data_IF_768887577822
#
_entry.id   IF_768887577822
#
_cell.length_a   1.000
_cell.length_b   1.000
_cell.length_c   1.000
_cell.angle_alpha   90.00
_cell.angle_beta   90.00
_cell.angle_gamma   90.00
#
_symmetry.space_group_name_H-M   'P 1'
#
loop_
_entity.id
_entity.type
_entity.pdbx_description
1 polymer ?
#
# COMPACT_ATOMS: atom_id res chain seq x y z
N UNK A 1 -58.51 72.71 23.40
CA UNK A 1 -57.19 72.77 23.05
C UNK A 1 -57.25 71.45 23.97
N UNK A 2 -56.77 69.77 23.69
CA UNK A 2 -56.31 68.81 24.04
C UNK A 2 -55.51 67.99 23.06
N UNK A 3 -54.10 67.82 22.99
CA UNK A 3 -53.36 67.30 21.78
C UNK A 3 -53.02 66.18 22.28
N UNK A 4 -53.57 65.04 22.65
CA UNK A 4 -53.14 63.43 22.63
C UNK A 4 -52.09 63.29 21.94
N UNK A 5 -50.79 63.06 22.36
CA UNK A 5 -49.38 62.69 21.69
C UNK A 5 -49.73 61.46 21.47
N UNK A 6 -49.47 61.17 20.44
CA UNK A 6 -49.37 59.44 20.12
C UNK A 6 -47.55 59.41 19.79
N UNK A 7 -47.51 58.75 20.81
CA UNK A 7 -46.27 58.10 20.89
C UNK A 7 -45.10 57.18 19.55
N UNK A 8 -44.59 57.77 19.16
CA UNK A 8 -44.02 56.98 17.63
C UNK A 8 -43.51 55.84 18.24
N UNK A 9 -43.82 54.74 18.47
CA UNK A 9 -42.68 53.70 18.51
C UNK A 9 -41.51 53.06 17.54
N UNK A 10 -40.40 53.70 17.85
CA UNK A 10 -39.38 53.49 16.93
C UNK A 10 -38.84 52.10 16.87
N UNK A 11 -38.96 51.55 16.15
CA UNK A 11 -38.57 50.08 15.66
C UNK A 11 -36.67 49.92 15.54
N UNK A 12 -36.32 49.78 16.53
CA UNK A 12 -34.95 49.82 16.13
C UNK A 12 -34.29 48.69 15.17
N UNK A 13 -34.03 48.46 14.10
CA UNK A 13 -33.82 47.65 13.18
C UNK A 13 -32.23 47.45 13.64
N UNK A 14 -32.22 45.80 14.29
CA UNK A 14 -30.93 45.68 14.43
C UNK A 14 -30.94 44.89 13.62
N UNK A 15 -30.08 45.59 12.84
CA UNK A 15 -29.58 44.86 11.51
C UNK A 15 -28.33 44.03 11.98
N UNK A 16 -28.15 42.79 12.02
CA UNK A 16 -27.85 41.69 12.12
C UNK A 16 -26.40 41.66 11.62
N UNK A 17 -25.07 42.36 12.13
CA UNK A 17 -23.73 41.94 10.87
C UNK A 17 -23.83 40.78 12.13
N UNK A 18 -23.88 39.79 10.97
CA UNK A 18 -23.31 38.09 10.88
C UNK A 18 -22.06 38.63 11.26
N UNK A 19 -21.17 37.82 12.85
CA UNK A 19 -19.46 38.45 12.90
C UNK A 19 -19.40 37.51 11.50
N UNK A 20 -18.15 37.91 11.46
CA UNK A 20 -17.65 38.07 10.11
C UNK A 20 -16.67 37.28 10.78
N UNK A 21 -16.23 37.00 11.46
CA UNK A 21 -15.40 35.92 12.30
C UNK A 21 -15.81 34.30 11.88
N UNK A 22 -17.22 34.16 12.42
CA UNK A 22 -17.47 33.09 12.10
C UNK A 22 -17.60 32.22 9.97
N UNK A 23 -18.22 33.42 9.96
CA UNK A 23 -17.82 33.10 7.99
C UNK A 23 -16.22 32.68 8.27
N UNK A 24 -15.52 33.39 8.28
CA UNK A 24 -13.94 33.00 8.02
C UNK A 24 -13.56 31.98 8.33
N UNK A 25 -13.70 31.26 9.62
CA UNK A 25 -14.13 30.07 10.35
C UNK A 25 -14.93 28.98 9.55
N UNK A 26 -15.83 29.24 8.86
CA UNK A 26 -16.41 28.16 7.98
C UNK A 26 -15.94 28.45 6.52
N UNK A 27 -15.08 29.43 5.95
CA UNK A 27 -14.55 29.42 4.92
C UNK A 27 -13.33 28.42 5.12
N UNK A 28 -12.25 28.78 6.48
CA UNK A 28 -11.34 27.84 6.45
C UNK A 28 -11.56 26.55 6.56
N UNK A 29 -12.26 25.95 7.37
CA UNK A 29 -13.04 24.37 7.42
C UNK A 29 -13.27 23.96 6.11
N UNK A 30 -13.81 24.96 5.33
CA UNK A 30 -13.88 24.45 3.61
C UNK A 30 -12.82 24.26 3.12
N UNK A 31 -12.21 25.20 3.06
CA UNK A 31 -10.85 24.96 2.56
C UNK A 31 -9.60 23.69 2.83
N UNK A 32 -9.64 23.63 4.47
CA UNK A 32 -9.42 22.27 4.77
C UNK A 32 -9.84 21.32 4.34
N UNK A 33 -11.41 20.99 4.66
CA UNK A 33 -12.10 19.97 4.20
C UNK A 33 -11.86 19.24 2.56
N UNK A 34 -11.92 20.48 1.67
CA UNK A 34 -11.17 20.42 0.54
C UNK A 34 -10.33 19.83 0.28
N UNK A 35 -8.88 20.31 0.70
CA UNK A 35 -7.56 19.50 0.52
C UNK A 35 -7.00 18.24 1.25
N UNK A 36 -8.19 17.95 2.42
CA UNK A 36 -8.31 16.49 2.87
C UNK A 36 -8.77 15.73 2.10
N UNK A 37 -10.25 16.31 1.04
CA UNK A 37 -10.44 14.97 0.26
C UNK A 37 -9.53 14.64 -0.95
N UNK A 38 -9.10 15.76 -1.58
CA UNK A 38 -8.13 15.77 -2.55
C UNK A 38 -7.04 14.95 -2.20
N UNK A 39 -6.27 15.22 -0.94
CA UNK A 39 -5.03 14.42 -0.25
C UNK A 39 -5.98 12.77 0.47
N UNK A 40 -6.70 12.74 0.58
CA UNK A 40 -7.66 11.26 0.99
C UNK A 40 -8.27 10.59 -0.12
N UNK A 41 -8.60 10.80 -1.02
CA UNK A 41 -10.06 10.46 -1.99
C UNK A 41 -8.96 9.34 -3.17
N UNK A 42 -9.87 8.49 -3.22
CA UNK A 42 -9.54 7.57 -3.85
C UNK A 42 -8.33 7.29 -4.73
N UNK A 43 -8.56 8.50 -5.42
CA UNK A 43 -7.65 8.87 -6.80
C UNK A 43 -6.45 10.30 -6.50
N UNK A 44 -6.07 10.20 -4.86
CA UNK A 44 -4.96 10.75 -4.39
C UNK A 44 -3.95 10.34 -5.38
N UNK A 45 -2.73 11.16 -5.37
CA UNK A 45 -1.95 11.23 -6.47
C UNK A 45 -0.55 10.52 -5.46
N UNK A 46 -0.93 9.89 -4.32
CA UNK A 46 0.15 9.65 -3.35
C UNK A 46 -0.39 8.01 -3.77
N UNK A 47 -1.64 7.77 -3.98
CA UNK A 47 -2.22 6.11 -4.30
C UNK A 47 -1.60 5.75 -5.82
N UNK A 48 -1.70 6.68 -6.56
CA UNK A 48 -0.80 6.94 -8.21
C UNK A 48 0.68 6.25 -8.07
N UNK A 49 1.08 6.72 -7.11
CA UNK A 49 2.47 6.56 -7.11
C UNK A 49 2.77 4.86 -6.14
N UNK A 50 1.94 4.62 -5.62
CA UNK A 50 2.17 3.37 -4.63
C UNK A 50 1.79 2.60 -5.56
N UNK A 51 1.03 2.75 -6.56
CA UNK A 51 0.41 1.81 -7.45
C UNK A 51 1.21 1.50 -8.91
N UNK A 52 1.92 2.67 -9.27
CA UNK A 52 3.53 2.33 -10.37
C UNK A 52 4.57 1.16 -9.64
N UNK A 53 4.55 1.75 -8.23
CA UNK A 53 5.54 0.68 -7.89
C UNK A 53 5.18 -0.36 -7.34
N UNK A 54 3.93 -0.67 -7.11
CA UNK A 54 3.32 -2.19 -7.15
C UNK A 54 3.39 -2.65 -8.07
N UNK A 55 3.01 -1.84 -9.33
CA UNK A 55 3.16 -2.40 -10.78
C UNK A 55 4.48 -3.23 -11.27
N UNK A 56 5.73 -2.15 -11.13
CA UNK A 56 6.70 -3.04 -11.28
C UNK A 56 7.16 -4.02 -10.23
N UNK A 57 7.13 -3.35 -9.09
CA UNK A 57 7.02 -4.78 -8.23
C UNK A 57 6.63 -6.35 -8.78
N UNK A 58 5.58 -6.18 -9.06
CA UNK A 58 4.74 -7.46 -9.08
C UNK A 58 5.21 -7.81 -11.03
N UNK A 59 5.44 -6.62 -11.78
CA UNK A 59 6.08 -7.39 -13.39
C UNK A 59 7.39 -8.16 -12.73
N UNK A 60 8.41 -7.67 -11.93
CA UNK A 60 9.73 -7.80 -11.62
C UNK A 60 9.22 -9.56 -10.72
N UNK A 61 8.65 -9.80 -10.08
CA UNK A 61 8.47 -11.09 -9.39
C UNK A 61 7.32 -11.84 -10.29
N UNK A 62 6.72 -11.47 -11.23
CA UNK A 62 6.30 -12.10 -12.58
C UNK A 62 7.09 -13.27 -13.06
N UNK A 63 8.42 -12.17 -13.55
CA UNK A 63 9.57 -12.72 -14.29
C UNK A 63 10.19 -13.20 -13.66
N UNK A 64 11.05 -13.29 -12.42
CA UNK A 64 11.46 -13.67 -11.49
C UNK A 64 10.77 -15.28 -11.62
N UNK A 65 9.36 -15.37 -11.11
CA UNK A 65 8.99 -16.78 -11.17
C UNK A 65 9.14 -17.40 -12.48
N UNK A 66 8.89 -17.12 -13.27
CA UNK A 66 8.84 -17.78 -14.83
C UNK A 66 10.11 -18.41 -14.70
N UNK A 67 11.24 -17.43 -14.38
CA UNK A 67 12.69 -18.06 -14.93
C UNK A 67 12.42 -19.14 -13.83
N UNK A 68 12.04 -19.24 -12.11
CA UNK A 68 12.39 -20.45 -11.38
C UNK A 68 11.63 -21.56 -12.19
N UNK A 69 10.26 -21.13 -13.07
CA UNK A 69 9.87 -22.77 -12.91
C UNK A 69 10.55 -22.95 -14.10
N UNK A 70 11.00 -22.01 -15.51
CA UNK A 70 11.89 -22.88 -16.56
C UNK A 70 12.92 -23.51 -15.80
N UNK A 71 14.24 -22.78 -14.67
CA UNK A 71 14.99 -23.62 -13.84
C UNK A 71 14.55 -24.83 -13.40
N UNK A 72 13.53 -24.81 -12.54
CA UNK A 72 12.69 -26.14 -11.93
C UNK A 72 12.42 -27.49 -13.08
N UNK A 73 11.67 -27.24 -13.96
CA UNK A 73 11.06 -27.68 -14.78
C UNK A 73 12.47 -28.48 -16.08
N UNK A 74 13.79 -27.53 -15.84
CA UNK A 74 15.53 -28.41 -16.42
C UNK A 74 15.82 -29.46 -15.21
N UNK A 75 15.51 -28.79 -14.07
CA UNK A 75 15.99 -29.82 -12.74
C UNK A 75 15.27 -31.04 -12.64
N UNK A 76 13.98 -31.28 -12.61
CA UNK A 76 12.67 -32.62 -12.81
C UNK A 76 13.58 -33.21 -13.85
N UNK A 77 13.79 -32.73 -15.18
CA UNK A 77 14.33 -32.78 -16.57
C UNK A 77 15.33 -34.12 -15.99
N UNK A 78 16.61 -33.56 -15.61
CA UNK A 78 17.89 -33.86 -15.10
C UNK A 78 17.27 -35.20 -14.47
N UNK A 79 16.71 -34.81 -13.01
CA UNK A 79 16.31 -35.60 -11.57
C UNK A 79 15.75 -36.89 -12.48
N UNK A 80 15.10 -37.09 -13.99
CA UNK A 80 14.42 -37.90 -14.31
C UNK A 80 15.06 -38.95 -15.34
N UNK A 81 15.93 -38.32 -15.82
CA UNK A 81 16.55 -38.50 -16.94
C UNK A 81 17.96 -39.22 -16.85
N UNK A 82 18.76 -38.05 -15.62
CA UNK A 82 20.45 -38.91 -15.36
C UNK A 82 20.40 -39.36 -13.78
N UNK A 83 20.33 -40.67 -14.00
CA UNK A 83 21.17 -41.25 -12.45
C UNK A 83 22.29 -40.73 -12.17
N UNK A 84 23.06 -40.35 -12.91
CA UNK A 84 24.36 -39.40 -11.95
C UNK A 84 23.90 -38.50 -10.98
N UNK A 85 23.38 -37.69 -11.63
CA UNK A 85 22.96 -36.65 -11.43
C UNK A 85 21.85 -36.49 -9.98
N UNK A 86 21.00 -37.68 -9.81
CA UNK A 86 20.34 -38.11 -8.51
C UNK A 86 21.36 -38.59 -7.89
N UNK A 87 21.92 -38.89 -7.95
CA UNK A 87 23.24 -39.85 -7.23
C UNK A 87 23.99 -38.78 -6.45
N UNK A 88 24.26 -37.64 -7.37
CA UNK A 88 25.02 -36.36 -6.74
C UNK A 88 24.07 -35.32 -5.68
N UNK A 89 23.06 -35.79 -6.05
CA UNK A 89 22.07 -34.67 -5.57
C UNK A 89 21.69 -35.48 -4.10
N UNK A 90 21.44 -36.91 -4.57
CA UNK A 90 21.37 -37.33 -2.46
C UNK A 90 22.51 -37.41 -1.92
N UNK A 91 24.01 -37.74 -2.36
CA UNK A 91 24.69 -37.67 -1.51
C UNK A 91 24.85 -36.33 -1.22
N UNK A 92 24.70 -34.84 -2.08
CA UNK A 92 25.61 -33.99 -1.40
C UNK A 92 24.75 -33.21 -0.61
N UNK A 93 23.04 -33.06 -0.68
CA UNK A 93 22.01 -32.40 -0.58
C UNK A 93 21.24 -33.03 0.43
N UNK A 94 21.11 -34.92 0.34
CA UNK A 94 20.39 -35.42 1.23
C UNK A 94 21.51 -36.30 2.15
N UNK A 95 22.88 -36.18 2.11
CA UNK A 95 23.68 -37.22 3.33
C UNK A 95 23.09 -38.54 2.79
N UNK A 96 22.89 -38.71 2.11
CA UNK A 96 22.26 -40.49 1.34
C UNK A 96 23.38 -41.09 1.11
N UNK A 97 23.78 -42.24 1.58
CA UNK A 97 24.71 -43.43 1.40
C UNK A 97 24.04 -44.32 1.19
N UNK A 98 25.22 -45.43 -0.08
CA UNK A 98 24.44 -46.82 0.16
C UNK A 98 24.60 -47.20 1.33
N UNK A 99 23.88 -49.01 1.81
CA UNK A 99 24.02 -49.48 2.20
C UNK A 99 25.66 -50.17 2.96
N UNK A 100 26.72 -49.97 2.00
CA UNK A 100 27.92 -50.57 2.40
C UNK A 100 29.59 -48.98 2.39
N UNK A 101 28.15 -48.34 2.14
CA UNK A 101 29.16 -47.14 2.50
C UNK A 101 28.98 -46.07 4.12
N UNK A 102 30.14 -45.00 4.52
CA UNK A 102 29.84 -44.88 6.04
C UNK A 102 29.63 -42.94 5.30
N UNK A 103 28.80 -41.92 5.70
CA UNK A 103 29.48 -40.76 5.65
C UNK A 103 29.75 -39.65 6.80
N UNK A 104 30.71 -39.37 6.37
CA UNK A 104 32.19 -38.54 7.27
C UNK A 104 31.52 -37.23 7.46
N UNK A 105 30.82 -36.23 8.27
CA UNK A 105 30.30 -34.64 8.37
C UNK A 105 32.04 -34.02 9.02
N UNK A 106 32.79 -33.29 8.45
CA UNK A 106 33.68 -32.36 8.42
C UNK A 106 32.94 -31.79 9.13
N UNK A 107 33.15 -31.04 10.48
CA UNK A 107 32.65 -29.75 10.99
C UNK A 107 34.36 -29.39 11.35
N UNK A 108 34.20 -28.21 10.42
CA UNK A 108 35.51 -27.18 10.45
C UNK A 108 35.29 -26.03 11.76
N UNK A 109 36.01 -26.06 12.79
CA UNK A 109 35.61 -25.42 14.09
C UNK A 109 35.91 -23.85 13.81
#
# INVERSE_FOLDING_TARGET
MAYSSRKKSSSRRRKQRAPRLKLRWVLGIVVVFIGFVFFSGPKSLIKLYVLLEKKDQLVRSREELKQRVVELDTEIHRLKTDTTYIEKMAREKYLLKRADEEVVMIKTK
#
